data_IF_684577895585
#
_entry.id   IF_684577895585
#
_cell.length_a   1.000
_cell.length_b   1.000
_cell.length_c   1.000
_cell.angle_alpha   90.00
_cell.angle_beta   90.00
_cell.angle_gamma   90.00
#
_symmetry.space_group_name_H-M   'P 1'
#
loop_
_entity.id
_entity.type
_entity.pdbx_description
1 polymer ?
#
# COMPACT_ATOMS: atom_id res chain seq x y z
N UNK A 1 -1.35 25.61 -59.73
CA UNK A 1 -1.82 24.55 -59.95
C UNK A 1 -0.61 24.47 -58.56
N UNK A 2 -1.13 23.22 -57.82
CA UNK A 2 -0.76 22.02 -56.69
C UNK A 2 0.37 22.86 -55.11
N UNK A 3 -0.94 22.81 -54.35
CA UNK A 3 0.25 22.73 -52.98
C UNK A 3 -0.95 22.84 -51.81
N UNK A 4 -2.13 22.38 -51.93
CA UNK A 4 -3.19 22.27 -50.76
C UNK A 4 -3.90 20.61 -49.92
N UNK A 5 -2.60 19.68 -50.85
CA UNK A 5 -2.91 18.50 -50.10
C UNK A 5 -2.08 18.06 -48.82
N UNK A 6 -1.42 18.65 -48.03
CA UNK A 6 -0.12 17.55 -47.65
C UNK A 6 -0.27 17.79 -45.86
N UNK A 7 -1.32 18.41 -45.60
CA UNK A 7 -1.23 19.50 -44.41
C UNK A 7 -1.98 18.42 -43.07
N UNK A 8 -2.57 17.48 -43.82
CA UNK A 8 -3.34 16.56 -43.07
C UNK A 8 -2.88 15.48 -41.88
N UNK A 9 -1.20 15.00 -42.98
CA UNK A 9 -1.39 13.44 -43.28
C UNK A 9 -0.11 14.31 -41.19
N UNK A 10 0.70 15.62 -40.80
CA UNK A 10 1.44 15.13 -39.65
C UNK A 10 0.29 15.31 -38.86
N UNK A 11 -0.88 16.20 -38.73
CA UNK A 11 -2.48 16.10 -37.76
C UNK A 11 -2.17 14.05 -37.18
N UNK A 12 -2.81 13.69 -38.45
CA UNK A 12 -2.79 12.24 -38.13
C UNK A 12 -1.71 11.30 -37.48
N UNK A 13 -0.82 11.72 -38.01
CA UNK A 13 0.69 10.89 -37.41
C UNK A 13 0.61 11.50 -35.85
N UNK A 14 -0.10 12.64 -35.56
CA UNK A 14 0.29 13.12 -33.87
C UNK A 14 -0.61 12.44 -33.31
N UNK A 15 -1.75 12.14 -33.85
CA UNK A 15 -3.11 11.63 -32.88
C UNK A 15 -2.93 10.09 -33.13
N UNK A 16 -2.06 9.51 -33.75
CA UNK A 16 -1.69 8.54 -33.73
C UNK A 16 -1.00 7.92 -32.87
N UNK A 17 0.31 8.71 -32.15
CA UNK A 17 1.00 8.63 -31.40
C UNK A 17 0.62 9.28 -30.41
N UNK A 18 -0.23 9.97 -30.00
CA UNK A 18 -1.19 10.39 -28.72
C UNK A 18 -1.55 9.23 -28.45
N UNK A 19 -2.26 8.30 -29.35
CA UNK A 19 -3.38 7.28 -28.93
C UNK A 19 -2.40 6.10 -28.57
N UNK A 20 -0.95 5.87 -28.91
CA UNK A 20 -0.17 4.66 -28.31
C UNK A 20 0.61 5.08 -26.91
N UNK A 21 0.58 6.19 -26.56
CA UNK A 21 1.19 6.74 -24.92
C UNK A 21 -0.02 6.99 -24.11
N UNK A 22 -0.87 6.61 -24.50
CA UNK A 22 -2.46 6.57 -23.22
C UNK A 22 -2.71 4.48 -22.59
N UNK A 23 -1.74 3.86 -23.00
CA UNK A 23 -2.03 2.69 -23.18
C UNK A 23 -0.96 1.71 -21.76
N UNK A 24 -0.37 3.29 -20.87
CA UNK A 24 0.20 2.95 -19.62
C UNK A 24 -1.33 3.13 -18.50
N UNK A 25 -2.30 2.47 -18.71
CA UNK A 25 -3.31 1.07 -17.76
C UNK A 25 -2.67 1.29 -16.45
N UNK A 26 -2.00 1.77 -15.46
CA UNK A 26 -0.77 1.42 -14.33
C UNK A 26 -2.66 0.48 -13.82
N UNK A 27 -2.05 -0.82 -13.51
CA UNK A 27 -3.50 -1.54 -12.77
C UNK A 27 -3.13 -1.12 -11.47
N UNK A 28 -3.89 -0.38 -10.97
CA UNK A 28 -4.11 -0.10 -9.69
C UNK A 28 -4.15 -1.58 -8.94
N UNK A 29 -3.10 -2.08 -7.90
CA UNK A 29 -3.14 -3.22 -7.02
C UNK A 29 -4.54 -3.00 -6.51
N UNK A 30 -5.66 -3.22 -6.44
CA UNK A 30 -6.80 -3.06 -5.77
C UNK A 30 -6.57 -3.68 -4.12
N UNK A 31 -5.89 -3.00 -3.21
CA UNK A 31 -5.94 -3.06 -2.07
C UNK A 31 -7.26 -2.76 -1.13
N UNK A 32 -7.65 -3.57 -0.48
CA UNK A 32 -9.11 -3.65 0.28
C UNK A 32 -8.96 -3.91 1.42
N UNK A 33 -8.97 -2.50 2.37
CA UNK A 33 -9.56 -2.73 3.60
C UNK A 33 -10.85 -3.81 4.07
N UNK A 34 -10.45 -4.58 4.45
CA UNK A 34 -12.22 -5.70 4.68
C UNK A 34 -12.50 -5.18 6.13
N UNK A 35 -11.27 -5.11 7.06
CA UNK A 35 -11.84 -4.83 8.88
C UNK A 35 -10.79 -3.76 9.16
N UNK A 36 -11.11 -2.83 9.90
CA UNK A 36 -10.31 -1.69 11.09
C UNK A 36 -10.88 -1.67 12.21
N UNK A 37 -10.69 -2.22 13.19
CA UNK A 37 -10.87 -2.26 14.39
C UNK A 37 -9.88 -1.22 15.58
N UNK A 38 -10.06 -0.18 16.35
CA UNK A 38 -9.55 0.28 17.04
C UNK A 38 -9.66 -0.47 18.47
N UNK A 39 -8.60 -0.84 19.34
CA UNK A 39 -9.32 -1.33 20.69
C UNK A 39 -8.36 -0.63 21.77
N UNK A 40 -8.48 -0.91 22.57
CA UNK A 40 -7.99 0.14 23.86
C UNK A 40 -6.84 -0.90 24.11
N UNK A 41 -5.58 -1.21 24.38
CA UNK A 41 -5.01 -2.04 25.18
C UNK A 41 -3.98 -1.35 25.98
N UNK A 42 -2.86 -3.06 26.43
CA UNK A 42 -2.10 -2.05 27.97
C UNK A 42 -1.61 -0.70 27.52
N UNK A 43 -1.60 0.11 28.24
CA UNK A 43 -0.93 1.17 28.09
C UNK A 43 -1.29 2.06 26.66
N UNK A 44 -2.21 1.91 26.39
CA UNK A 44 -2.16 2.46 24.26
C UNK A 44 -3.82 2.15 23.78
N UNK A 45 -4.02 2.59 22.55
CA UNK A 45 -4.49 1.72 21.59
C UNK A 45 -4.02 1.07 20.81
N UNK A 46 -4.34 0.15 20.20
CA UNK A 46 -3.80 -0.83 19.21
C UNK A 46 -4.45 -0.40 17.72
N UNK A 47 -4.25 -0.94 16.88
CA UNK A 47 -5.06 -1.64 15.97
C UNK A 47 -4.87 -2.82 15.17
N UNK A 48 -6.12 -3.20 14.91
CA UNK A 48 -6.43 -4.86 14.15
C UNK A 48 -6.98 -4.14 13.32
N UNK A 49 -5.75 -4.61 12.32
CA UNK A 49 -6.09 -4.68 10.61
C UNK A 49 -6.41 -5.69 9.63
N UNK A 50 -7.54 -5.95 9.07
CA UNK A 50 -7.37 -7.19 7.73
C UNK A 50 -7.50 -6.44 6.50
N UNK A 51 -6.37 -6.66 5.61
CA UNK A 51 -6.53 -6.01 4.50
C UNK A 51 -6.46 -6.97 3.30
N UNK A 52 -7.18 -6.96 2.40
CA UNK A 52 -7.31 -8.61 0.91
C UNK A 52 -6.30 -7.44 0.66
N UNK A 53 -4.66 -8.23 -0.14
CA UNK A 53 -4.09 -7.50 -1.11
C UNK A 53 -3.57 -9.20 -1.98
N UNK A 54 -3.88 -8.15 -2.93
CA UNK A 54 -3.40 -9.67 -4.02
C UNK A 54 -2.16 -9.00 -5.09
N UNK A 55 -1.16 -9.70 -5.15
CA UNK A 55 -0.23 -10.09 -5.93
C UNK A 55 -0.41 -10.05 -7.42
N UNK A 56 -0.56 -9.02 -7.97
CA UNK A 56 0.06 -9.33 -9.33
C UNK A 56 1.40 -9.81 -9.57
N UNK A 57 0.61 -10.91 -10.61
CA UNK A 57 2.00 -12.01 -11.00
C UNK A 57 2.99 -11.42 -11.26
N UNK A 58 3.27 -10.61 -12.00
CA UNK A 58 4.93 -9.45 -12.46
C UNK A 58 5.55 -9.03 -11.05
N UNK A 59 5.15 -9.02 -9.97
CA UNK A 59 5.69 -8.35 -8.72
C UNK A 59 6.25 -9.93 -8.07
N UNK A 60 5.11 -10.76 -8.23
CA UNK A 60 5.64 -12.15 -7.76
C UNK A 60 6.63 -13.03 -8.61
N UNK A 61 6.88 -12.41 -10.14
CA UNK A 61 8.01 -13.33 -10.35
C UNK A 61 9.42 -12.05 -10.03
N UNK A 62 8.57 -11.14 -9.93
CA UNK A 62 10.03 -10.02 -9.58
C UNK A 62 10.85 -11.08 -8.07
N UNK A 63 9.67 -11.13 -7.36
CA UNK A 63 10.24 -11.28 -5.80
C UNK A 63 11.13 -12.68 -5.72
N UNK A 64 10.60 -13.70 -6.96
CA UNK A 64 12.04 -15.01 -7.13
C UNK A 64 12.82 -14.96 -7.93
N UNK A 65 13.16 -13.96 -8.68
CA UNK A 65 14.09 -13.51 -9.49
C UNK A 65 15.41 -12.70 -8.31
N UNK A 66 14.60 -12.86 -7.02
CA UNK A 66 15.67 -12.12 -6.07
C UNK A 66 14.94 -10.68 -6.01
N UNK A 67 14.29 -9.57 -6.70
CA UNK A 67 13.87 -8.54 -5.93
C UNK A 67 13.34 -8.30 -4.86
N UNK A 68 13.65 -7.27 -4.11
CA UNK A 68 13.02 -7.45 -2.71
C UNK A 68 11.95 -6.38 -3.24
N UNK A 69 10.45 -6.68 -2.55
CA UNK A 69 9.73 -5.76 -2.29
C UNK A 69 9.29 -4.91 -1.33
N UNK A 70 8.89 -3.72 -1.10
CA UNK A 70 8.60 -2.93 -0.02
C UNK A 70 7.33 -2.62 -0.23
N UNK A 71 6.54 -3.26 1.15
CA UNK A 71 5.33 -2.41 1.27
C UNK A 71 5.13 -1.53 2.73
N UNK A 72 4.40 -0.18 2.22
CA UNK A 72 4.19 0.40 3.44
C UNK A 72 3.11 0.17 4.50
N UNK A 73 2.22 -0.03 5.30
CA UNK A 73 1.24 -0.03 5.80
C UNK A 73 0.95 1.63 6.40
N UNK A 74 0.79 2.62 6.00
CA UNK A 74 0.54 4.03 6.76
C UNK A 74 -1.03 4.01 7.41
N UNK A 75 -0.96 4.76 8.83
CA UNK A 75 -2.06 4.95 9.41
C UNK A 75 -2.43 6.62 9.73
N UNK A 76 -3.61 7.29 9.65
CA UNK A 76 -3.68 8.32 9.37
C UNK A 76 -4.62 8.34 10.46
N UNK A 77 -4.67 9.18 11.92
CA UNK A 77 -5.61 9.21 12.52
C UNK A 77 -6.29 11.27 12.73
N UNK A 78 -7.40 11.19 11.86
CA UNK A 78 -7.38 12.78 11.68
C UNK A 78 -8.44 13.37 12.69
N UNK A 79 -8.21 14.66 13.40
CA UNK A 79 -9.11 15.31 14.23
C UNK A 79 -10.03 16.20 13.33
N UNK A 80 -11.46 15.92 13.17
CA UNK A 80 -12.38 17.01 12.43
C UNK A 80 -12.05 18.36 12.75
N UNK A 81 -11.74 19.25 12.45
CA UNK A 81 -11.59 20.34 13.23
C UNK A 81 -12.57 21.81 12.07
N UNK A 82 -13.37 22.31 12.43
CA UNK A 82 -14.26 23.47 11.61
C UNK A 82 -13.99 24.92 11.13
N UNK A 83 -13.14 24.82 10.97
CA UNK A 83 -12.64 26.02 10.72
C UNK A 83 -11.40 26.56 8.95
N UNK A 84 -10.93 24.78 9.09
CA UNK A 84 -9.64 25.26 7.99
C UNK A 84 -8.96 24.02 7.58
N UNK A 85 -9.02 22.76 8.46
CA UNK A 85 -8.43 21.80 7.98
C UNK A 85 -8.36 20.68 9.13
N UNK A 86 -8.24 19.55 8.58
CA UNK A 86 -7.99 17.96 9.90
C UNK A 86 -7.20 18.21 10.30
N UNK A 87 -6.36 18.35 11.86
CA UNK A 87 -5.39 17.79 11.96
C UNK A 87 -5.05 16.39 12.63
N UNK A 88 -3.73 16.06 11.70
CA UNK A 88 -3.47 14.31 11.90
C UNK A 88 -2.53 14.38 13.30
N UNK A 89 -3.91 13.81 14.27
CA UNK A 89 -3.28 13.63 15.34
C UNK A 89 -2.51 12.56 15.89
N UNK A 90 -2.12 11.22 14.89
CA UNK A 90 -1.49 10.62 14.83
C UNK A 90 -1.46 9.46 13.31
N UNK A 91 0.02 10.12 13.07
CA UNK A 91 0.85 9.07 11.79
C UNK A 91 1.87 8.15 12.11
N UNK A 92 1.39 7.04 11.72
CA UNK A 92 1.92 5.35 11.49
C UNK A 92 2.62 4.51 10.75
N UNK A 93 3.52 4.33 10.56
CA UNK A 93 3.79 3.51 9.46
C UNK A 93 4.51 2.14 9.95
N UNK A 94 3.83 1.08 8.81
CA UNK A 94 4.42 -0.12 9.16
C UNK A 94 4.97 -0.71 7.97
N UNK A 95 6.42 -0.66 8.59
CA UNK A 95 7.15 -1.26 7.24
C UNK A 95 7.58 -2.83 6.84
N UNK A 96 7.44 -3.48 5.55
CA UNK A 96 7.34 -4.78 5.15
C UNK A 96 8.00 -4.75 4.57
N UNK A 97 9.24 -5.46 4.63
CA UNK A 97 10.09 -5.87 2.87
C UNK A 97 9.99 -7.27 2.89
N UNK A 98 9.48 -7.98 1.58
CA UNK A 98 10.00 -9.16 1.20
C UNK A 98 10.64 -9.46 0.28
N UNK A 99 12.05 -10.62 0.71
CA UNK A 99 12.89 -11.09 -0.25
C UNK A 99 12.82 -12.70 -0.50
N UNK A 100 13.36 -12.90 -1.55
CA UNK A 100 13.51 -14.61 -1.94
C UNK A 100 15.01 -14.87 -1.54
N UNK A 101 15.04 -15.90 -1.02
CA UNK A 101 16.27 -16.57 -0.64
C UNK A 101 16.11 -18.02 -1.84
N UNK A 102 17.22 -18.00 -3.05
CA UNK A 102 17.55 -18.57 -4.21
C UNK A 102 17.74 -19.99 -3.21
N UNK A 103 19.17 -20.23 -2.17
CA UNK A 103 20.06 -21.31 -1.69
C UNK A 103 19.04 -22.02 -0.97
N UNK A 104 18.47 -21.28 -0.03
CA UNK A 104 17.31 -22.40 1.00
C UNK A 104 15.53 -22.29 0.34
N UNK A 105 15.24 -21.51 -0.93
CA UNK A 105 14.07 -21.79 -1.40
C UNK A 105 13.06 -21.51 -0.51
N UNK A 106 13.15 -20.19 0.63
CA UNK A 106 12.37 -19.77 1.41
C UNK A 106 12.46 -18.38 1.30
N UNK A 107 11.28 -17.80 2.02
CA UNK A 107 11.01 -16.28 1.30
C UNK A 107 11.43 -15.69 2.80
N UNK A 108 11.38 -14.62 2.82
CA UNK A 108 11.84 -13.53 4.00
C UNK A 108 11.08 -12.40 4.15
N UNK A 109 9.98 -12.61 5.28
CA UNK A 109 9.36 -11.33 5.62
C UNK A 109 10.09 -10.42 7.06
N UNK A 110 9.97 -9.49 6.75
CA UNK A 110 10.79 -8.07 7.35
C UNK A 110 9.62 -7.16 7.74
N UNK A 111 9.33 -7.16 8.98
CA UNK A 111 8.28 -6.14 9.56
C UNK A 111 9.49 -5.20 11.29
N UNK A 112 9.70 -4.07 10.64
CA UNK A 112 10.36 -3.37 11.09
C UNK A 112 11.92 -3.71 11.96
N UNK A 113 12.25 -4.74 12.90
CA UNK A 113 13.51 -5.39 13.48
C UNK A 113 12.93 -6.58 13.58
N UNK A 114 11.73 -7.30 13.49
CA UNK A 114 11.33 -8.88 13.21
C UNK A 114 11.31 -9.37 11.93
N UNK A 115 12.41 -10.34 11.67
CA UNK A 115 12.53 -11.22 10.78
C UNK A 115 11.50 -12.43 10.97
N UNK A 116 11.59 -12.88 9.56
CA UNK A 116 10.39 -14.24 9.84
C UNK A 116 10.67 -14.87 8.85
N UNK A 117 10.93 -15.72 8.41
CA UNK A 117 10.80 -16.99 7.06
C UNK A 117 9.98 -18.09 7.14
N UNK A 118 9.45 -18.04 6.06
CA UNK A 118 8.26 -18.94 5.65
C UNK A 118 8.57 -19.34 3.88
N UNK A 119 8.33 -20.73 3.79
CA UNK A 119 8.29 -21.52 2.58
C UNK A 119 7.64 -21.11 1.46
N UNK A 120 6.48 -20.37 1.40
CA UNK A 120 5.12 -20.10 0.40
C UNK A 120 5.28 -18.45 0.38
N UNK A 121 5.07 -17.86 -0.44
CA UNK A 121 4.81 -16.40 -0.65
C UNK A 121 2.96 -16.44 -0.03
N UNK A 122 2.23 -17.19 -0.48
CA UNK A 122 1.02 -17.27 -0.20
C UNK A 122 0.89 -16.40 1.60
N UNK A 123 1.71 -17.77 2.52
CA UNK A 123 1.97 -17.88 3.99
C UNK A 123 2.20 -15.97 4.56
N UNK A 124 3.60 -15.44 3.49
CA UNK A 124 4.04 -14.73 4.01
C UNK A 124 2.55 -13.42 3.35
N UNK A 125 2.16 -13.43 2.54
CA UNK A 125 0.92 -12.91 2.28
C UNK A 125 -0.36 -12.70 3.30
N UNK A 126 -0.19 -13.58 3.52
CA UNK A 126 -1.27 -13.64 4.48
C UNK A 126 -1.06 -13.49 6.21
N UNK A 127 0.06 -13.20 6.26
CA UNK A 127 0.41 -12.95 7.82
C UNK A 127 0.46 -11.49 7.54
N UNK A 128 1.26 -10.76 5.90
CA UNK A 128 0.89 -8.82 5.94
C UNK A 128 -0.31 -8.69 5.74
N UNK A 129 -1.26 -9.45 5.33
CA UNK A 129 -2.93 -9.01 5.42
C UNK A 129 -3.52 -8.75 6.58
N UNK A 130 -2.83 -9.22 7.65
CA UNK A 130 -3.47 -9.05 9.31
C UNK A 130 -2.43 -8.87 10.13
N UNK A 131 -2.79 -7.35 10.11
CA UNK A 131 -2.25 -6.85 11.27
C UNK A 131 -2.93 -6.74 13.21
N UNK A 132 -2.10 -7.33 13.98
CA UNK A 132 -2.54 -7.36 14.98
C UNK A 132 -1.91 -6.57 15.96
N UNK A 133 -2.57 -6.02 17.11
CA UNK A 133 -1.79 -5.27 18.42
C UNK A 133 -0.86 -4.12 17.68
N UNK A 134 -0.99 -3.72 16.88
CA UNK A 134 -0.09 -2.38 16.18
C UNK A 134 -0.29 -1.19 17.39
N UNK A 135 0.82 -1.01 17.89
CA UNK A 135 0.65 0.16 18.95
C UNK A 135 0.44 0.94 18.25
N UNK A 136 -0.47 2.16 18.03
CA UNK A 136 -0.81 3.52 17.19
C UNK A 136 -0.35 4.60 17.97
N UNK A 137 -1.01 4.87 19.46
CA UNK A 137 -1.06 5.87 20.24
C UNK A 137 -0.97 5.68 22.01
N UNK A 138 -0.13 6.23 22.45
CA UNK A 138 -0.31 6.05 23.87
C UNK A 138 -1.63 6.67 24.50
N UNK A 139 -1.90 5.92 25.38
CA UNK A 139 -3.18 6.48 26.35
C UNK A 139 -3.45 7.95 26.41
N UNK A 140 -2.47 8.61 26.66
CA UNK A 140 -2.09 10.06 26.78
C UNK A 140 -2.56 11.16 25.17
N UNK A 141 -2.20 10.68 24.30
CA UNK A 141 -2.41 11.30 23.39
C UNK A 141 -4.17 10.99 22.19
N UNK A 142 -5.09 10.04 22.70
CA UNK A 142 -6.14 10.02 22.36
C UNK A 142 -7.10 10.31 23.24
N UNK A 143 -8.03 11.42 22.92
CA UNK A 143 -9.00 11.51 23.98
C UNK A 143 -10.05 10.75 23.62
N UNK A 144 -10.80 10.07 24.27
CA UNK A 144 -11.92 9.43 24.84
C UNK A 144 -12.84 9.96 24.05
N UNK A 145 -13.69 9.80 23.30
CA UNK A 145 -15.00 10.31 23.00
C UNK A 145 -15.59 11.00 21.60
N UNK A 146 -14.42 11.08 21.01
CA UNK A 146 -14.52 11.60 19.50
C UNK A 146 -14.18 10.60 18.48
N UNK A 147 -15.13 10.48 17.40
CA UNK A 147 -15.40 9.89 16.35
C UNK A 147 -14.34 10.14 15.17
N UNK A 148 -12.78 9.42 15.03
CA UNK A 148 -11.80 9.57 14.28
C UNK A 148 -12.16 8.97 12.89
N UNK A 149 -11.66 10.08 11.86
CA UNK A 149 -12.25 8.86 10.68
C UNK A 149 -10.53 8.22 10.24
N UNK A 150 -10.31 7.57 9.93
CA UNK A 150 -9.64 6.51 9.70
C UNK A 150 -9.06 5.94 8.28
N UNK A 151 -7.83 6.58 7.65
CA UNK A 151 -7.46 6.16 6.26
C UNK A 151 -6.45 5.26 6.01
N UNK A 152 -6.42 4.58 5.64
CA UNK A 152 -5.17 3.11 5.51
C UNK A 152 -4.92 2.95 3.85
#
# INVERSE_FOLDING_TARGET
>A
MRGCANILDPLRRLLLLLALTSFSAFAADESRITHAEIVPGDGGYVLNADIELDLNPRLTDAIIRGVALHFVAELVIERPRWYWFNEVVVERELNYRISYHAITRSYRLTIGSLHQNFESLDAVLRTMQRIRNWQIAGADELAPGVSHEVSL
#
